data_IF_946124986061
#
_entry.id   IF_946124986061
#
_cell.length_a   1.000
_cell.length_b   1.000
_cell.length_c   1.000
_cell.angle_alpha   90.00
_cell.angle_beta   90.00
_cell.angle_gamma   90.00
#
_symmetry.space_group_name_H-M   'P 1'
#
loop_
_entity.id
_entity.type
_entity.pdbx_description
1 polymer ?
#
# COMPACT_ATOMS: atom_id res chain seq x y z
N UNK A 1 -16.91 -15.88 3.64
CA UNK A 1 -17.53 -15.50 3.17
C UNK A 1 -17.79 -15.60 2.95
N UNK A 2 -16.69 -15.49 3.50
CA UNK A 2 -17.14 -14.90 2.80
C UNK A 2 -17.03 -14.71 2.67
N UNK A 3 -16.85 -14.72 2.62
CA UNK A 3 -16.46 -13.84 2.34
C UNK A 3 -16.96 -13.72 2.14
N UNK A 4 -16.63 -13.89 1.72
CA UNK A 4 -16.81 -13.07 1.33
C UNK A 4 -17.56 -12.76 1.02
N UNK A 5 -16.86 -12.54 1.02
CA UNK A 5 -17.38 -11.96 0.19
C UNK A 5 -18.15 -11.82 0.16
N UNK A 6 -18.46 -11.52 0.19
CA UNK A 6 -19.09 -10.51 -0.69
C UNK A 6 -19.27 -10.59 -1.15
N UNK A 7 -19.61 -10.07 -0.99
CA UNK A 7 -19.88 -9.74 -1.53
C UNK A 7 -20.67 -9.11 -2.29
N UNK A 8 -20.80 -8.95 -2.55
CA UNK A 8 -20.93 -7.95 -2.86
C UNK A 8 -21.52 -7.20 -3.32
N UNK A 9 -21.33 -7.28 -3.65
CA UNK A 9 -21.43 -5.92 -3.48
C UNK A 9 -21.34 -5.15 -3.08
N UNK A 10 -21.18 -4.61 -2.81
CA UNK A 10 -20.65 -3.74 -2.74
C UNK A 10 -19.81 -4.48 -2.52
N UNK A 11 -20.56 -3.80 -2.24
CA UNK A 11 -19.26 -3.57 -2.23
C UNK A 11 -18.49 -4.38 -2.72
N UNK A 12 -18.60 -4.14 -3.33
CA UNK A 12 -18.22 -5.28 -4.11
C UNK A 12 -16.71 -4.67 -4.55
N UNK A 13 -16.45 -4.02 -4.85
CA UNK A 13 -15.28 -3.19 -5.22
C UNK A 13 -14.13 -3.10 -3.97
N UNK A 14 -14.47 -2.79 -2.88
CA UNK A 14 -13.93 -3.08 -1.49
C UNK A 14 -13.75 -4.23 -0.99
N UNK A 15 -14.15 -5.06 -1.44
CA UNK A 15 -13.92 -6.72 -1.07
C UNK A 15 -12.68 -6.68 -2.02
N UNK A 16 -12.60 -6.41 -2.83
CA UNK A 16 -11.59 -7.24 -3.83
C UNK A 16 -9.70 -6.12 -3.07
N UNK A 17 -10.24 -5.33 -3.03
CA UNK A 17 -8.82 -4.41 -2.03
C UNK A 17 -8.58 -4.50 -0.63
N UNK A 18 -9.44 -4.73 0.15
CA UNK A 18 -9.49 -5.38 1.52
C UNK A 18 -8.73 -6.69 1.59
N UNK A 19 -9.56 -7.45 0.84
CA UNK A 19 -8.88 -9.02 0.69
C UNK A 19 -7.33 -9.18 0.08
N UNK A 20 -6.87 -8.10 -0.66
CA UNK A 20 -5.67 -8.07 -1.38
C UNK A 20 -4.80 -7.95 0.01
N UNK A 21 -5.00 -7.01 0.60
CA UNK A 21 -4.52 -6.05 1.94
C UNK A 21 -4.08 -7.15 3.35
N UNK A 22 -5.47 -7.54 3.41
CA UNK A 22 -6.10 -8.94 4.65
C UNK A 22 -4.86 -10.07 4.37
N UNK A 23 -4.79 -11.22 2.95
CA UNK A 23 -4.08 -11.87 2.92
C UNK A 23 -2.71 -11.68 3.05
N UNK A 24 -1.72 -10.11 2.82
CA UNK A 24 -0.84 -10.19 2.82
C UNK A 24 0.07 -9.69 4.53
N UNK A 25 0.95 -9.75 4.00
CA UNK A 25 2.04 -9.56 5.56
C UNK A 25 1.47 -7.82 5.96
N UNK A 26 1.25 -6.83 5.28
CA UNK A 26 0.91 -5.82 5.63
C UNK A 26 0.06 -5.25 5.61
N UNK A 27 -0.73 -4.37 6.35
CA UNK A 27 -1.93 -3.45 5.85
C UNK A 27 -1.75 -1.96 6.45
N UNK A 28 -1.82 -1.44 5.45
CA UNK A 28 -1.56 0.29 5.58
C UNK A 28 -3.20 0.64 6.51
N UNK A 29 -2.56 0.94 7.80
CA UNK A 29 -3.91 1.73 8.74
C UNK A 29 -3.74 3.09 8.54
N UNK A 30 -3.08 3.96 8.64
CA UNK A 30 -3.14 5.25 8.57
C UNK A 30 -1.82 6.23 7.69
N UNK A 31 -1.89 6.78 7.32
CA UNK A 31 -0.90 7.75 6.45
C UNK A 31 -1.35 9.32 7.12
N UNK A 32 0.14 10.40 6.99
CA UNK A 32 -0.32 11.69 7.07
C UNK A 32 1.09 12.05 6.21
N UNK A 33 1.02 13.11 5.65
CA UNK A 33 1.89 13.82 4.65
C UNK A 33 2.18 14.82 5.01
N UNK A 34 3.10 15.43 4.76
CA UNK A 34 3.77 17.21 5.07
C UNK A 34 4.81 17.52 4.10
N UNK A 35 4.89 18.84 3.77
CA UNK A 35 5.91 19.04 2.93
C UNK A 35 6.52 20.16 3.77
N UNK A 36 7.52 20.18 3.10
CA UNK A 36 8.85 21.13 4.03
C UNK A 36 8.19 22.95 3.37
N UNK A 37 8.24 23.64 4.18
CA UNK A 37 8.19 25.15 3.85
C UNK A 37 8.55 25.77 2.63
N UNK A 38 9.66 25.52 1.91
CA UNK A 38 10.24 25.40 0.98
C UNK A 38 9.80 24.18 -0.31
N UNK A 39 9.14 23.17 0.15
CA UNK A 39 8.39 22.74 -1.03
C UNK A 39 9.77 21.69 -1.61
N UNK A 40 10.66 21.63 -0.66
CA UNK A 40 11.77 20.78 -1.06
C UNK A 40 11.30 19.17 -1.25
N UNK A 41 10.85 18.57 0.30
CA UNK A 41 11.08 17.63 0.69
C UNK A 41 9.24 16.92 1.23
N UNK A 42 9.18 15.58 0.88
CA UNK A 42 7.91 15.19 1.31
C UNK A 42 8.17 14.41 2.55
N UNK A 43 7.49 14.79 4.06
CA UNK A 43 7.78 13.74 4.67
C UNK A 43 6.26 13.31 4.95
N UNK A 44 6.98 11.73 5.59
CA UNK A 44 5.72 10.53 5.08
C UNK A 44 5.54 9.84 6.91
N UNK A 45 4.17 10.10 7.37
CA UNK A 45 4.51 8.92 8.73
C UNK A 45 3.20 8.11 8.10
N UNK A 46 3.80 7.17 8.47
CA UNK A 46 2.50 6.15 8.28
C UNK A 46 2.27 4.48 9.58
N UNK A 47 1.18 4.49 9.46
CA UNK A 47 1.31 3.42 10.58
C UNK A 47 0.56 1.93 9.89
N UNK A 48 1.55 0.92 10.13
CA UNK A 48 1.31 -0.32 9.21
C UNK A 48 1.12 -1.51 10.55
N UNK A 49 0.17 -2.70 9.76
CA UNK A 49 -0.01 -3.38 10.86
C UNK A 49 0.96 -4.83 10.00
N UNK A 50 2.07 -5.07 10.90
CA UNK A 50 2.68 -6.29 10.41
C UNK A 50 2.02 -7.45 11.04
N UNK A 51 1.33 -8.29 9.92
CA UNK A 51 1.59 -9.52 10.39
C UNK A 51 2.21 -10.78 10.52
N UNK A 52 3.56 -10.43 10.03
CA UNK A 52 4.77 -11.12 10.08
C UNK A 52 5.15 -11.72 8.77
N UNK A 53 5.94 -12.70 8.72
CA UNK A 53 6.25 -13.62 7.33
C UNK A 53 5.23 -14.89 7.64
N UNK A 54 5.19 -15.21 8.67
CA UNK A 54 4.28 -16.64 8.58
C UNK A 54 2.64 -16.11 9.36
N UNK A 55 1.91 -15.10 7.98
CA UNK A 55 0.99 -14.82 8.30
C UNK A 55 -0.32 -15.60 9.31
N UNK A 56 -0.72 -14.74 10.02
CA UNK A 56 -1.77 -16.26 11.15
C UNK A 56 -1.72 -16.67 11.85
N UNK A 57 0.17 -16.72 12.05
CA UNK A 57 0.88 -18.12 12.40
C UNK A 57 1.63 -17.15 13.91
N UNK A 58 1.91 -15.90 13.92
CA UNK A 58 2.67 -14.89 14.50
C UNK A 58 2.03 -13.76 15.14
N UNK A 59 1.96 -12.88 15.73
CA UNK A 59 1.32 -11.97 16.68
C UNK A 59 1.46 -10.71 15.44
N UNK A 60 0.33 -10.01 15.44
CA UNK A 60 0.09 -8.98 14.34
C UNK A 60 1.15 -7.75 15.78
N UNK A 61 1.35 -7.36 14.26
CA UNK A 61 2.57 -5.44 15.58
C UNK A 61 1.90 -4.66 14.44
N UNK A 62 1.57 -3.78 15.32
CA UNK A 62 1.60 -2.26 14.89
C UNK A 62 2.89 -1.31 14.92
N UNK A 63 3.18 -0.75 13.73
CA UNK A 63 4.65 -0.18 13.18
C UNK A 63 3.90 1.28 12.82
N UNK A 64 4.88 2.13 13.74
CA UNK A 64 4.77 3.24 12.84
C UNK A 64 5.97 3.44 12.13
N UNK A 65 5.89 4.32 10.53
CA UNK A 65 7.32 4.31 9.77
C UNK A 65 7.17 5.81 9.50
N UNK A 66 8.40 6.11 8.70
CA UNK A 66 8.52 7.50 8.59
C UNK A 66 9.39 7.60 7.31
N UNK A 67 9.71 8.72 6.32
CA UNK A 67 9.95 8.62 5.22
C UNK A 67 10.24 10.08 4.20
N UNK A 68 11.19 9.75 4.14
CA UNK A 68 10.89 11.66 3.30
C UNK A 68 11.37 10.93 1.63
N UNK A 69 11.05 12.01 1.03
CA UNK A 69 11.09 11.74 -0.87
C UNK A 69 10.50 13.10 -1.14
N UNK A 70 10.80 13.32 -2.53
CA UNK A 70 10.48 14.24 -3.28
C UNK A 70 8.76 14.79 -3.42
N UNK A 71 8.36 13.45 -3.21
CA UNK A 71 6.96 13.08 -3.14
C UNK A 71 6.14 12.23 -2.46
N UNK A 72 5.05 11.77 -1.55
CA UNK A 72 4.55 10.83 -1.20
C UNK A 72 4.97 9.33 -1.33
N UNK A 73 4.72 9.24 -2.79
CA UNK A 73 5.68 8.12 -3.07
C UNK A 73 6.96 7.26 -2.44
N UNK A 74 8.15 8.56 -3.16
CA UNK A 74 9.24 8.22 -2.86
C UNK A 74 9.17 8.31 -1.17
N UNK A 75 8.66 8.56 -0.66
CA UNK A 75 8.51 9.30 0.99
C UNK A 75 8.61 7.67 1.65
N UNK A 76 7.08 7.03 1.50
CA UNK A 76 6.44 6.26 1.73
C UNK A 76 7.44 5.08 0.92
N UNK A 77 8.50 5.11 -0.05
CA UNK A 77 9.38 3.42 -0.72
C UNK A 77 10.18 4.04 0.72
N UNK A 78 10.85 5.27 1.09
CA UNK A 78 11.87 5.39 1.71
C UNK A 78 11.92 4.84 3.23
N UNK A 79 10.13 4.76 3.58
CA UNK A 79 9.82 4.20 4.88
C UNK A 79 10.10 3.01 5.29
N UNK A 80 9.20 2.65 4.04
CA UNK A 80 9.38 0.79 3.69
C UNK A 80 10.77 0.52 4.32
N UNK A 81 11.80 0.84 4.08
CA UNK A 81 13.39 0.42 4.38
C UNK A 81 13.48 0.00 5.60
N UNK A 82 12.41 0.79 6.57
CA UNK A 82 12.77 0.24 7.96
C UNK A 82 11.94 -1.41 8.30
N UNK A 83 11.41 -1.43 7.14
CA UNK A 83 10.79 -3.58 7.23
C UNK A 83 12.00 -4.35 6.49
N UNK A 84 13.15 -3.74 5.59
CA UNK A 84 13.57 -4.28 4.80
C UNK A 84 13.78 -4.73 3.15
N UNK A 85 12.48 -3.83 3.23
CA UNK A 85 12.40 -3.91 1.56
C UNK A 85 12.27 -2.64 1.25
N UNK A 86 12.99 -3.44 -0.43
CA UNK A 86 13.89 -2.36 -0.91
C UNK A 86 12.54 -2.30 -2.48
N UNK A 87 11.86 -1.09 -3.04
CA UNK A 87 10.69 -1.08 -4.15
C UNK A 87 11.08 0.45 -4.79
N UNK A 88 10.73 -0.08 -5.84
CA UNK A 88 10.75 0.81 -7.05
C UNK A 88 9.52 0.76 -7.76
N UNK A 89 8.79 1.84 -8.43
CA UNK A 89 7.96 2.05 -9.01
C UNK A 89 8.17 2.10 -10.15
N UNK A 90 7.90 0.88 -11.33
CA UNK A 90 8.15 1.00 -12.56
C UNK A 90 7.18 1.20 -13.11
N UNK A 91 5.84 1.58 -12.95
CA UNK A 91 4.66 2.15 -14.04
C UNK A 91 3.44 2.33 -12.89
N UNK A 92 2.71 3.36 -13.26
CA UNK A 92 2.12 4.20 -12.74
C UNK A 92 0.80 4.23 -13.56
N UNK A 93 -0.50 4.18 -12.30
CA UNK A 93 -1.66 4.67 -13.60
C UNK A 93 -2.80 4.43 -12.29
N UNK A 94 -3.96 5.47 -12.68
CA UNK A 94 -4.97 5.63 -11.84
C UNK A 94 -6.06 6.07 -12.37
N UNK A 95 -7.42 5.65 -11.68
CA UNK A 95 -8.46 5.90 -12.70
C UNK A 95 -9.64 6.52 -11.31
N UNK A 96 -10.24 7.27 -11.82
CA UNK A 96 -11.66 7.79 -10.88
C UNK A 96 -12.67 7.05 -11.07
N UNK A 97 -13.38 6.72 -10.23
CA UNK A 97 -14.47 5.76 -10.19
C UNK A 97 -15.61 6.69 -9.22
N UNK A 98 -16.67 6.16 -9.50
CA UNK A 98 -17.86 6.79 -8.95
C UNK A 98 -18.67 5.66 -8.77
N UNK A 99 -19.20 5.87 -7.33
CA UNK A 99 -19.83 4.19 -6.52
C UNK A 99 -20.97 5.31 -5.72
N UNK A 100 -22.16 5.37 -6.89
CA UNK A 100 -23.43 6.06 -5.79
C UNK A 100 -22.99 7.81 -5.78
N UNK A 101 -22.89 8.14 -4.67
CA UNK A 101 -22.54 9.61 -4.73
C UNK A 101 -20.64 10.02 -4.49
N UNK A 102 -20.33 8.89 -3.90
CA UNK A 102 -18.76 8.98 -3.69
C UNK A 102 -18.24 8.50 -5.20
N UNK A 103 -16.85 9.12 -4.99
CA UNK A 103 -15.71 9.13 -6.09
C UNK A 103 -14.30 8.59 -5.16
N UNK A 104 -14.25 7.27 -5.80
CA UNK A 104 -13.03 6.77 -5.20
C UNK A 104 -12.02 6.67 -6.52
N UNK A 105 -11.18 6.69 -6.16
CA UNK A 105 -9.50 6.21 -6.31
C UNK A 105 -9.27 5.10 -7.10
N UNK A 106 -8.77 4.86 -8.06
CA UNK A 106 -7.86 2.94 -8.00
C UNK A 106 -7.07 3.25 -8.53
N UNK A 107 -6.12 2.78 -7.93
CA UNK A 107 -4.31 2.93 -8.12
C UNK A 107 -3.63 1.92 -8.72
N UNK A 108 -2.93 1.28 -9.63
CA UNK A 108 -2.14 0.36 -10.04
C UNK A 108 -0.88 0.67 -10.30
N UNK A 109 0.03 -0.11 -9.55
CA UNK A 109 1.70 0.32 -9.48
C UNK A 109 2.13 -1.21 -10.28
N UNK A 110 3.04 -1.02 -10.77
CA UNK A 110 4.22 -2.21 -11.36
C UNK A 110 5.68 -1.94 -10.49
N UNK A 111 5.82 -2.69 -9.57
CA UNK A 111 6.90 -2.25 -8.40
C UNK A 111 7.78 -3.62 -8.56
N UNK A 112 9.04 -3.35 -8.29
CA UNK A 112 10.33 -4.28 -8.75
C UNK A 112 10.57 -4.12 -6.78
N UNK A 113 10.20 -5.26 -6.51
CA UNK A 113 10.33 -5.52 -4.71
C UNK A 113 11.27 -6.71 -4.74
N UNK A 114 11.81 -6.15 -3.55
CA UNK A 114 12.94 -7.36 -2.92
C UNK A 114 13.38 -6.84 -1.54
N UNK A 115 14.26 -8.14 -0.66
CA UNK A 115 14.38 -7.46 0.51
C UNK A 115 15.97 -7.38 -0.09
N UNK A 116 16.82 -6.67 1.26
CA UNK A 116 18.23 -6.71 0.92
C UNK A 116 18.95 -8.09 0.50
N UNK A 117 19.82 -7.77 -0.29
CA UNK A 117 20.47 -8.79 -0.99
C UNK A 117 19.85 -10.10 -1.64
N UNK A 118 18.47 -9.80 -2.16
CA UNK A 118 17.96 -10.67 -2.33
C UNK A 118 17.51 -10.40 -4.32
N UNK A 119 17.04 -11.48 -4.87
CA UNK A 119 16.59 -10.52 -6.25
C UNK A 119 15.69 -10.24 -6.47
N UNK A 120 15.14 -9.13 -7.04
CA UNK A 120 13.89 -8.66 -6.60
C UNK A 120 13.01 -9.16 -7.93
N UNK A 121 11.99 -9.03 -7.53
CA UNK A 121 10.34 -9.32 -8.20
C UNK A 121 9.66 -8.06 -9.10
N UNK A 122 9.33 -8.42 -10.11
CA UNK A 122 8.50 -7.17 -10.61
C UNK A 122 6.81 -7.73 -10.55
N UNK A 123 6.24 -6.74 -9.86
CA UNK A 123 4.74 -7.25 -9.35
C UNK A 123 3.65 -6.09 -9.67
N UNK A 124 2.32 -6.56 -9.85
CA UNK A 124 1.66 -5.18 -9.82
C UNK A 124 0.89 -5.27 -8.42
N UNK A 125 0.22 -4.03 -8.01
CA UNK A 125 -0.45 -3.93 -7.06
C UNK A 125 -1.46 -3.08 -7.14
N UNK A 126 -2.84 -3.42 -6.67
CA UNK A 126 -4.00 -2.01 -6.70
C UNK A 126 -4.29 -1.66 -5.13
N UNK A 127 -4.83 -0.41 -5.56
CA UNK A 127 -5.31 0.31 -4.45
C UNK A 127 -6.61 1.34 -4.54
N UNK A 128 -7.12 1.14 -3.40
CA UNK A 128 -8.58 1.74 -3.89
C UNK A 128 -8.81 2.45 -2.63
N UNK A 129 -8.76 4.01 -3.02
CA UNK A 129 -9.36 4.44 -1.41
C UNK A 129 -9.85 5.80 -1.96
N UNK A 130 -10.89 6.85 -1.09
CA UNK A 130 -11.48 7.93 -1.13
C UNK A 130 -9.77 9.09 -2.07
N UNK A 131 -8.87 8.63 -1.28
CA UNK A 131 -7.72 9.56 -1.55
C UNK A 131 -6.95 9.23 -2.71
N UNK A 132 -6.02 10.11 -3.25
CA UNK A 132 -5.07 9.52 -4.55
C UNK A 132 -3.99 8.82 -3.99
N UNK A 133 -3.91 9.65 -3.09
CA UNK A 133 -2.63 9.62 -2.49
C UNK A 133 -2.68 8.31 -1.55
N UNK A 134 -3.63 8.03 -0.55
CA UNK A 134 -3.93 6.61 -0.34
C UNK A 134 -3.80 5.32 -0.90
N UNK A 135 -4.85 5.74 -1.99
CA UNK A 135 -4.81 4.51 -3.39
C UNK A 135 -3.62 3.83 -3.49
N UNK A 136 -2.28 4.91 -3.42
CA UNK A 136 -1.21 4.74 -4.51
C UNK A 136 -0.58 3.69 -3.59
N UNK A 137 -0.33 4.80 -1.94
CA UNK A 137 0.54 4.10 -1.35
C UNK A 137 -0.44 1.95 -0.96
N UNK A 138 -1.57 1.88 -0.89
CA UNK A 138 -2.36 1.00 -0.97
C UNK A 138 -1.72 0.03 -1.58
N UNK A 139 -1.78 0.43 -3.11
CA UNK A 139 -1.18 -0.26 -4.40
C UNK A 139 0.39 -0.68 -3.96
N UNK A 140 1.08 0.06 -3.40
CA UNK A 140 2.01 -0.08 -2.79
C UNK A 140 2.67 -1.53 -2.42
N UNK A 141 1.56 -1.62 -0.90
CA UNK A 141 1.67 -2.24 -0.20
C UNK A 141 1.18 -3.68 -0.70
N UNK A 142 0.02 -3.36 -1.82
CA UNK A 142 -0.12 -4.87 -2.16
C UNK A 142 0.56 -5.53 -3.73
N UNK A 143 1.50 -5.01 -3.81
CA UNK A 143 2.46 -5.06 -4.65
C UNK A 143 3.67 -5.81 -3.76
N UNK A 144 3.68 -5.65 -3.02
CA UNK A 144 4.80 -6.08 -1.48
C UNK A 144 4.10 -7.36 -0.99
N UNK A 145 3.16 -7.17 -0.91
CA UNK A 145 2.22 -8.30 -0.16
C UNK A 145 2.34 -9.82 -1.36
N UNK A 146 2.15 -9.42 -2.47
CA UNK A 146 1.79 -10.08 -3.52
C UNK A 146 3.38 -10.80 -4.17
N UNK A 147 4.49 -10.41 -3.64
CA UNK A 147 5.67 -10.66 -4.18
C UNK A 147 5.87 -11.49 -2.81
N UNK A 148 5.05 -11.96 -2.01
CA UNK A 148 5.67 -12.79 -0.40
C UNK A 148 6.98 -12.13 0.48
N UNK A 149 6.62 -10.52 0.44
CA UNK A 149 8.02 -10.06 1.14
C UNK A 149 7.10 -10.23 2.39
#
# INVERSE_FOLDING_TARGET
EDGGAVASGDALSDSGDASLEQWGRLKLLKVSVSSGEDGSDTVLHATVLDRGINVGHEPEVTREITGTGNGPIAAFLDALKSFGVEASVLDYAEHTMSVGTDALAASYVECEVGMEDEEKRTVWGVGIDSSIITSSLKAIISAINRSGR
#
